data_IF_020294357938
#
_entry.id   IF_020294357938
#
_cell.length_a   1.000
_cell.length_b   1.000
_cell.length_c   1.000
_cell.angle_alpha   90.00
_cell.angle_beta   90.00
_cell.angle_gamma   90.00
#
_symmetry.space_group_name_H-M   'P 1'
#
loop_
_entity.id
_entity.type
_entity.pdbx_description
1 polymer ?
#
# COMPACT_ATOMS: atom_id res chain seq x y z
N UNK A 1 -24.75 11.39 -2.07
CA UNK A 1 -24.15 11.71 -3.42
C UNK A 1 -22.25 11.92 -3.35
N UNK A 2 -21.63 12.67 -2.43
CA UNK A 2 -20.17 12.48 -2.31
C UNK A 2 -19.90 11.32 -2.03
N UNK A 3 -19.96 10.29 -1.44
CA UNK A 3 -19.61 8.90 -1.25
C UNK A 3 -19.73 8.19 -2.81
N UNK A 4 -20.44 8.60 -3.17
CA UNK A 4 -20.87 7.40 -4.72
C UNK A 4 -18.91 8.14 -5.83
N UNK A 5 -18.89 8.84 -5.60
CA UNK A 5 -18.04 10.11 -6.16
C UNK A 5 -16.65 9.02 -5.52
N UNK A 6 -16.52 8.80 -4.61
CA UNK A 6 -15.30 8.33 -3.67
C UNK A 6 -15.19 6.63 -4.43
N UNK A 7 -16.42 6.09 -4.00
CA UNK A 7 -15.92 4.36 -4.61
C UNK A 7 -16.00 4.70 -6.46
N UNK A 8 -16.65 5.50 -6.84
CA UNK A 8 -16.25 5.43 -8.78
C UNK A 8 -15.32 5.33 -9.08
N UNK A 9 -14.45 6.77 -8.69
CA UNK A 9 -13.22 7.39 -8.27
C UNK A 9 -12.03 5.71 -8.25
N UNK A 10 -12.27 5.20 -7.00
CA UNK A 10 -11.09 4.67 -6.45
C UNK A 10 -11.37 3.23 -7.33
N UNK A 11 -12.68 2.49 -7.72
CA UNK A 11 -13.05 1.49 -8.41
C UNK A 11 -12.14 1.73 -10.00
N UNK A 12 -12.31 2.74 -10.59
CA UNK A 12 -11.58 2.99 -11.98
C UNK A 12 -10.40 3.53 -11.78
N UNK A 13 -9.59 3.76 -10.42
CA UNK A 13 -7.89 3.47 -10.80
C UNK A 13 -7.75 2.19 -10.00
N UNK A 14 -8.49 0.94 -9.53
CA UNK A 14 -8.29 -0.56 -8.89
C UNK A 14 -8.59 -1.06 -10.73
N UNK A 15 -9.64 -1.09 -11.48
CA UNK A 15 -9.68 -1.43 -12.46
C UNK A 15 -8.76 -1.08 -13.25
N UNK A 16 -9.06 0.20 -13.60
CA UNK A 16 -8.25 0.68 -14.48
C UNK A 16 -6.39 -0.01 -14.89
N UNK A 17 -5.95 0.50 -13.72
CA UNK A 17 -4.54 -0.32 -12.94
C UNK A 17 -4.64 -2.07 -13.77
N UNK A 18 -5.40 -2.78 -13.21
CA UNK A 18 -5.42 -4.53 -13.51
C UNK A 18 -5.97 -4.31 -15.26
N UNK A 19 -6.02 -3.78 -15.69
CA UNK A 19 -6.50 -3.48 -17.49
C UNK A 19 -5.22 -3.05 -18.03
N UNK A 20 -4.18 -2.17 -17.87
CA UNK A 20 -2.94 -1.85 -17.76
C UNK A 20 -2.16 -2.66 -17.93
N UNK A 21 -2.27 -3.33 -16.46
CA UNK A 21 -0.73 -4.55 -16.70
C UNK A 21 -1.52 -5.47 -17.45
N UNK A 22 -2.32 -5.72 -17.82
CA UNK A 22 -2.31 -7.22 -18.96
C UNK A 22 -1.88 -6.61 -20.44
N UNK A 23 -1.80 -4.93 -20.58
CA UNK A 23 -1.21 -4.91 -21.98
C UNK A 23 0.06 -4.68 -21.94
N UNK A 24 0.61 -3.15 -20.68
CA UNK A 24 1.94 -2.52 -20.50
C UNK A 24 2.52 -3.16 -19.32
N UNK A 25 3.71 -3.72 -19.76
CA UNK A 25 4.07 -4.47 -17.95
C UNK A 25 4.97 -2.99 -17.18
N UNK A 26 5.73 -2.11 -18.33
CA UNK A 26 6.29 -1.46 -17.39
C UNK A 26 5.59 0.09 -16.65
N UNK A 27 4.50 0.35 -17.93
CA UNK A 27 3.64 1.33 -17.21
C UNK A 27 2.53 0.91 -16.00
N UNK A 28 2.58 -0.46 -15.94
CA UNK A 28 1.72 -0.84 -14.85
C UNK A 28 2.55 -1.17 -13.41
N UNK A 29 3.90 -1.37 -13.53
CA UNK A 29 4.41 -1.63 -12.28
C UNK A 29 4.51 -0.20 -11.46
N UNK A 30 4.62 0.87 -12.78
CA UNK A 30 4.93 2.19 -12.05
C UNK A 30 3.92 3.05 -11.12
N UNK A 31 2.34 2.13 -12.31
CA UNK A 31 1.16 2.64 -11.47
C UNK A 31 1.00 2.00 -10.22
N UNK A 32 1.15 0.92 -10.16
CA UNK A 32 1.00 -0.09 -8.91
C UNK A 32 2.07 0.49 -7.84
N UNK A 33 3.22 0.60 -8.31
CA UNK A 33 4.04 1.45 -7.36
C UNK A 33 3.71 2.53 -6.34
N UNK A 34 2.58 3.52 -7.16
CA UNK A 34 2.10 4.66 -6.63
C UNK A 34 1.25 4.28 -5.70
N UNK A 35 1.17 5.49 -4.72
CA UNK A 35 0.26 5.27 -3.33
C UNK A 35 -1.02 5.77 -3.65
N UNK A 36 -1.70 5.20 -4.41
CA UNK A 36 -3.34 6.05 -4.61
C UNK A 36 -4.13 5.88 -3.96
N UNK A 37 -4.37 4.54 -2.92
CA UNK A 37 -4.98 4.43 -1.94
C UNK A 37 -5.03 5.63 -0.98
N UNK A 38 -3.84 6.10 -0.68
CA UNK A 38 -3.17 6.84 0.65
C UNK A 38 -3.28 8.39 -0.03
N UNK A 39 -3.06 8.53 -1.38
CA UNK A 39 -3.57 9.72 -2.12
C UNK A 39 -4.58 10.59 -2.40
N UNK A 40 -5.48 9.15 -1.83
CA UNK A 40 -7.20 9.23 -2.59
C UNK A 40 -7.47 9.51 -0.83
N UNK A 41 -6.93 9.00 -0.18
CA UNK A 41 -7.27 9.20 1.26
C UNK A 41 -7.05 10.36 1.77
N UNK A 42 -5.71 10.93 1.93
CA UNK A 42 -5.28 12.54 2.43
C UNK A 42 -5.98 13.63 1.26
N UNK A 43 -6.19 13.40 0.26
CA UNK A 43 -6.62 14.21 -0.37
C UNK A 43 -8.22 14.78 0.10
N UNK A 44 -9.00 13.57 0.24
CA UNK A 44 -10.41 13.50 1.04
C UNK A 44 -10.42 14.07 2.84
N UNK A 45 -9.45 13.59 3.02
CA UNK A 45 -9.32 14.50 4.39
C UNK A 45 -9.18 15.97 4.19
N UNK A 46 -8.13 16.24 3.46
CA UNK A 46 -8.05 17.31 3.28
C UNK A 46 -9.26 18.31 2.78
N UNK A 47 -9.83 18.01 2.17
CA UNK A 47 -11.31 18.22 1.25
C UNK A 47 -11.80 18.43 2.82
N UNK A 48 -12.18 17.32 2.83
CA UNK A 48 -13.55 17.75 4.34
C UNK A 48 -12.93 18.34 5.64
N UNK A 49 -11.70 18.60 5.87
CA UNK A 49 -11.01 19.13 6.86
C UNK A 49 -10.52 20.24 6.96
N UNK A 50 -9.92 20.75 5.97
CA UNK A 50 -9.03 21.73 5.90
C UNK A 50 -7.65 21.40 6.92
N UNK A 51 -7.29 20.52 6.99
CA UNK A 51 -6.38 20.39 8.39
C UNK A 51 -4.92 19.92 7.90
N UNK A 52 -4.03 20.25 7.28
CA UNK A 52 -3.00 20.16 7.10
C UNK A 52 -1.83 20.02 8.18
N UNK A 53 -1.95 19.75 9.62
CA UNK A 53 -0.93 18.87 9.80
C UNK A 53 -1.72 17.83 10.23
N UNK A 54 -3.04 17.47 10.50
CA UNK A 54 -3.56 15.81 9.95
C UNK A 54 -3.11 15.43 9.18
N UNK A 55 -3.17 16.04 7.83
CA UNK A 55 -2.53 15.67 6.15
C UNK A 55 -1.29 15.17 6.87
N UNK A 56 0.02 15.81 7.33
CA UNK A 56 1.13 16.05 7.77
C UNK A 56 1.37 14.43 8.47
N UNK A 57 0.96 14.40 9.45
CA UNK A 57 0.69 13.34 10.77
C UNK A 57 0.79 11.59 9.57
N UNK A 58 -0.67 11.87 9.07
CA UNK A 58 -0.77 10.57 8.43
C UNK A 58 0.06 10.07 7.20
N UNK A 59 0.88 11.24 6.28
CA UNK A 59 2.00 10.86 5.16
C UNK A 59 2.95 10.66 5.98
N UNK A 60 3.93 11.84 7.29
CA UNK A 60 4.32 10.52 8.42
C UNK A 60 4.24 9.24 8.31
N UNK A 61 2.67 9.18 9.10
CA UNK A 61 2.75 7.29 9.25
C UNK A 61 2.76 6.58 7.50
N UNK A 62 2.40 6.86 6.89
CA UNK A 62 2.82 6.37 5.52
C UNK A 62 3.70 5.48 5.55
N UNK A 63 4.59 7.24 5.30
CA UNK A 63 6.26 7.26 5.14
C UNK A 63 7.07 5.89 5.93
N UNK A 64 6.54 5.66 7.13
CA UNK A 64 7.32 4.80 7.90
C UNK A 64 6.80 2.99 7.72
N UNK A 65 5.48 3.40 7.16
CA UNK A 65 4.79 1.85 6.85
C UNK A 65 5.28 1.29 5.75
N UNK A 66 6.29 2.11 4.55
CA UNK A 66 6.29 1.81 3.22
C UNK A 66 7.30 0.63 3.66
N UNK A 67 8.25 1.02 4.23
CA UNK A 67 9.16 0.12 4.36
C UNK A 67 9.33 -1.62 4.61
N UNK A 68 8.29 -1.89 5.70
CA UNK A 68 7.73 -3.09 5.83
C UNK A 68 7.04 -3.44 5.22
N UNK A 69 6.48 -2.93 3.82
CA UNK A 69 5.49 -3.03 3.33
C UNK A 69 6.00 -3.80 2.19
N UNK A 70 7.27 -3.26 1.58
CA UNK A 70 7.84 -3.96 0.48
C UNK A 70 8.25 -4.89 0.52
N UNK A 71 8.22 -5.95 1.94
CA UNK A 71 8.96 -7.20 2.03
C UNK A 71 8.04 -8.55 1.80
N UNK A 72 6.84 -7.45 1.19
CA UNK A 72 5.43 -8.67 0.23
C UNK A 72 6.27 -9.09 -1.00
N UNK A 73 6.39 -7.75 -1.79
CA UNK A 73 6.95 -8.11 -3.20
C UNK A 73 8.30 -9.31 -3.32
N UNK A 74 9.08 -9.63 -2.78
CA UNK A 74 10.57 -10.21 -2.92
C UNK A 74 10.07 -11.58 -2.50
N UNK A 75 9.37 -11.58 -1.10
CA UNK A 75 8.84 -12.90 -0.41
C UNK A 75 7.98 -13.85 -1.52
N UNK A 76 6.86 -12.87 -2.15
CA UNK A 76 6.20 -13.78 -3.52
C UNK A 76 7.28 -13.97 -4.19
N UNK A 77 7.99 -13.09 -5.04
CA UNK A 77 8.31 -13.40 -5.64
C UNK A 77 9.45 -14.26 -6.09
N UNK A 78 10.36 -14.65 -4.99
CA UNK A 78 10.93 -15.68 -4.47
C UNK A 78 10.59 -16.85 -4.43
N UNK A 79 9.18 -16.92 -3.85
CA UNK A 79 8.76 -18.45 -3.48
C UNK A 79 7.62 -18.36 -4.83
N UNK A 80 7.71 -17.33 -5.58
CA UNK A 80 7.20 -17.65 -6.89
C UNK A 80 7.94 -18.47 -7.81
N UNK A 81 8.87 -18.07 -8.00
CA UNK A 81 10.20 -18.19 -8.61
C UNK A 81 10.67 -19.87 -8.66
N UNK A 82 10.81 -20.05 -6.85
CA UNK A 82 10.92 -21.44 -6.44
C UNK A 82 9.95 -22.24 -6.87
N UNK A 83 9.05 -22.29 -7.63
CA UNK A 83 7.94 -23.37 -7.94
C UNK A 83 6.54 -23.35 -7.11
N UNK A 84 6.60 -22.42 -5.96
CA UNK A 84 5.82 -22.73 -4.97
C UNK A 84 4.44 -22.42 -5.34
N UNK A 85 3.42 -23.23 -5.47
CA UNK A 85 2.12 -23.04 -6.19
C UNK A 85 1.31 -21.36 -5.00
N UNK A 86 0.70 -20.63 -6.07
CA UNK A 86 0.55 -19.12 -5.93
C UNK A 86 0.04 -19.08 -4.71
N UNK A 87 -1.29 -19.58 -4.35
CA UNK A 87 -1.91 -19.47 -2.91
C UNK A 87 -1.24 -19.51 -1.81
N UNK A 88 0.26 -20.67 -1.53
CA UNK A 88 0.64 -20.79 -0.72
C UNK A 88 2.12 -19.30 -0.64
N UNK A 89 2.16 -18.89 -2.02
CA UNK A 89 3.51 -18.27 -1.81
C UNK A 89 2.82 -16.58 -1.98
N UNK A 90 1.43 -16.63 -1.66
CA UNK A 90 0.84 -15.62 -1.36
C UNK A 90 0.15 -15.15 0.53
N UNK A 91 0.06 -16.63 0.55
CA UNK A 91 -0.27 -16.11 2.39
C UNK A 91 1.29 -16.38 3.06
N UNK A 92 2.19 -16.86 2.35
CA UNK A 92 3.48 -17.00 3.07
C UNK A 92 4.24 -15.48 2.96
N UNK A 93 3.89 -14.86 1.73
CA UNK A 93 3.97 -13.38 1.70
C UNK A 93 3.72 -12.06 2.75
N UNK A 94 2.21 -12.69 2.62
CA UNK A 94 1.32 -11.94 3.45
C UNK A 94 2.05 -12.00 5.18
N UNK A 95 2.08 -13.18 5.44
CA UNK A 95 2.60 -13.88 7.17
C UNK A 95 3.98 -12.83 7.26
N UNK A 96 4.70 -13.28 6.28
CA UNK A 96 5.96 -12.10 6.31
C UNK A 96 5.89 -10.50 6.76
N UNK A 97 5.09 -9.89 5.36
CA UNK A 97 4.72 -8.60 5.22
C UNK A 97 4.30 -7.93 6.96
N UNK A 98 3.51 -9.28 7.73
CA UNK A 98 2.45 -9.05 8.86
C UNK A 98 3.61 -8.92 9.86
N UNK A 99 4.59 -10.03 9.96
CA UNK A 99 5.61 -10.11 11.00
C UNK A 99 6.21 -9.02 10.68
N UNK A 100 7.07 -8.51 9.87
CA UNK A 100 8.00 -7.35 9.87
C UNK A 100 6.96 -6.39 10.28
N UNK A 101 5.69 -6.18 10.24
CA UNK A 101 5.25 -4.71 10.65
C UNK A 101 4.85 -4.66 11.79
N UNK A 102 5.03 -5.97 12.54
CA UNK A 102 4.92 -6.05 14.05
C UNK A 102 6.28 -5.92 14.56
N UNK A 103 7.53 -5.99 14.09
CA UNK A 103 8.64 -6.38 14.52
C UNK A 103 8.94 -4.78 14.34
N UNK A 104 9.12 -4.21 13.10
CA UNK A 104 8.94 -2.94 13.11
C UNK A 104 8.47 -1.40 13.82
N UNK A 105 7.02 -1.81 14.18
CA UNK A 105 6.54 -1.15 15.08
C UNK A 105 6.87 -1.35 16.07
N UNK A 106 7.21 -2.11 16.69
CA UNK A 106 8.04 -2.24 18.06
C UNK A 106 9.11 -1.98 18.11
N UNK A 107 9.90 -1.77 17.01
CA UNK A 107 11.25 -1.40 16.90
C UNK A 107 11.64 0.32 16.95
N UNK A 108 10.59 1.21 16.21
CA UNK A 108 10.15 2.48 16.06
C UNK A 108 9.79 2.65 17.44
N UNK A 109 9.22 2.15 18.32
CA UNK A 109 8.37 2.49 19.21
C UNK A 109 9.70 2.48 20.32
N UNK A 110 10.92 2.05 20.22
CA UNK A 110 11.99 2.14 21.15
C UNK A 110 12.89 2.86 20.90
N UNK A 111 12.69 3.89 19.33
CA UNK A 111 13.33 5.34 19.21
C UNK A 111 12.67 6.02 19.81
N UNK A 112 11.79 5.88 20.11
CA UNK A 112 10.38 7.29 20.48
C UNK A 112 9.48 7.66 19.51
N UNK A 113 9.65 6.40 18.16
CA UNK A 113 8.65 7.33 16.89
C UNK A 113 7.59 6.32 17.47
N UNK A 114 5.99 7.12 17.73
CA UNK A 114 4.52 6.51 17.99
C UNK A 114 3.97 6.45 16.98
N UNK A 115 3.55 5.79 16.13
CA UNK A 115 2.76 5.40 14.98
C UNK A 115 1.49 5.03 15.24
#
# INVERSE_FOLDING_TARGET
>A
MYTLVKVLLTALIIVGSSELAKRWSLASTLLLALPFTSLLAILWIYIDTKDVAKVAEISWGIFWLVPPSLVFFPVLAVLLQRGLAFPYSLISAITAAVLTYIIYVKILARFGIQL
#
